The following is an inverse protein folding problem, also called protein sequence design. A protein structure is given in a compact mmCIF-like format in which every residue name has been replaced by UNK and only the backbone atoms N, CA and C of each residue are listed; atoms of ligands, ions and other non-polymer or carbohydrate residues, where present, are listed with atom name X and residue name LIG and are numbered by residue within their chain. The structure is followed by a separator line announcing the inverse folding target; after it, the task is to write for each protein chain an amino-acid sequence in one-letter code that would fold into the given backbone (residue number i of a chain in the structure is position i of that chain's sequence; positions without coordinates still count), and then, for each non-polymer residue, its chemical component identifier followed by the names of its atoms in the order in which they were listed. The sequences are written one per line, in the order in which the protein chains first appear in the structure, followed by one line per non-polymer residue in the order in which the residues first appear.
data_IF_092024125717
#
_entry.id   IF_092024125717
#
_cell.length_a   1.000
_cell.length_b   1.000
_cell.length_c   1.000
_cell.angle_alpha   90.00
_cell.angle_beta   90.00
_cell.angle_gamma   90.00
#
_symmetry.space_group_name_H-M   'P 1'
#
loop_
_entity.id
_entity.type
_entity.pdbx_description
1 polymer ?
#
# COMPACT_ATOMS: atom_id res chain seq x y z
N UNK A 1 7.27 -15.62 -10.58
CA UNK A 1 7.94 -14.79 -10.00
C UNK A 1 6.87 -14.82 -8.25
N UNK A 2 7.61 -15.13 -7.13
CA UNK A 2 6.83 -15.14 -6.16
C UNK A 2 7.85 -14.20 -4.82
N UNK A 3 7.45 -12.76 -4.50
CA UNK A 3 8.06 -12.03 -3.73
C UNK A 3 7.17 -10.31 -3.62
N UNK A 4 7.94 -9.88 -2.38
CA UNK A 4 7.82 -8.55 -2.38
C UNK A 4 8.65 -7.64 -2.35
N UNK A 5 8.25 -6.96 -3.51
CA UNK A 5 8.92 -5.58 -4.11
C UNK A 5 9.04 -4.11 -3.09
N UNK A 6 9.53 -3.77 -3.29
CA UNK A 6 9.99 -2.47 -2.42
C UNK A 6 10.52 -1.32 -3.43
N UNK A 7 9.28 -0.08 -3.57
CA UNK A 7 10.68 1.21 -4.06
C UNK A 7 10.90 2.03 -3.39
N UNK A 8 11.83 2.39 -2.83
CA UNK A 8 11.60 3.76 -2.22
C UNK A 8 11.94 5.10 -2.59
N UNK A 9 12.12 6.24 -2.26
CA UNK A 9 12.39 7.85 -2.35
C UNK A 9 14.09 7.48 -2.45
N UNK A 10 14.11 8.71 -3.09
CA UNK A 10 15.82 9.60 -2.49
C UNK A 10 16.11 9.43 -1.24
N UNK A 11 15.19 9.84 -0.38
CA UNK A 11 15.42 10.01 1.16
C UNK A 11 15.38 8.92 2.00
N UNK A 12 15.25 7.72 0.78
CA UNK A 12 15.46 6.23 2.40
C UNK A 12 13.93 5.72 2.43
N UNK A 13 12.53 6.51 2.55
CA UNK A 13 11.62 6.25 2.42
C UNK A 13 10.63 5.34 1.40
N UNK A 14 10.30 4.73 2.20
CA UNK A 14 9.10 3.39 1.16
C UNK A 14 8.55 4.48 0.01
N UNK A 15 8.44 4.38 -1.04
CA UNK A 15 7.36 4.89 -1.96
C UNK A 15 6.16 3.87 -2.02
N UNK A 16 6.81 2.45 -2.43
CA UNK A 16 5.81 1.11 -2.91
C UNK A 16 5.95 0.15 -2.56
N UNK A 17 5.40 -0.72 -1.79
CA UNK A 17 5.14 -1.98 -2.02
C UNK A 17 4.67 -3.01 -2.24
N UNK A 18 4.78 -3.94 -3.59
CA UNK A 18 3.90 -4.88 -3.26
C UNK A 18 4.02 -6.44 -3.50
N UNK A 19 2.79 -7.05 -3.19
CA UNK A 19 3.30 -8.55 -3.23
C UNK A 19 2.76 -9.25 -4.89
N UNK A 20 3.77 -9.91 -5.12
CA UNK A 20 3.57 -10.87 -6.22
C UNK A 20 3.33 -12.18 -6.14
N UNK A 21 2.50 -12.89 -6.37
CA UNK A 21 2.21 -14.15 -6.44
C UNK A 21 2.48 -14.57 -8.10
N UNK A 22 3.28 -15.40 -8.53
CA UNK A 22 3.33 -15.52 -9.89
C UNK A 22 3.58 -14.81 -11.05
N UNK A 23 4.17 -13.33 -10.77
CA UNK A 23 4.80 -12.72 -10.98
C UNK A 23 2.96 -11.49 -11.44
N UNK A 24 1.89 -12.11 -11.13
CA UNK A 24 0.61 -10.71 -10.51
C UNK A 24 0.21 -10.52 -9.03
N UNK A 25 -0.25 -9.06 -9.59
CA UNK A 25 -0.05 -8.59 -7.71
C UNK A 25 -1.33 -9.78 -6.72
N UNK A 26 -1.13 -9.95 -6.07
CA UNK A 26 -1.99 -10.73 -5.20
C UNK A 26 -1.80 -10.34 -3.60
N UNK A 27 -3.08 -10.14 -3.00
CA UNK A 27 -2.94 -9.52 -1.73
C UNK A 27 -2.66 -7.71 -1.75
N UNK A 28 -1.97 -7.69 -0.75
CA UNK A 28 -1.86 -5.59 -0.30
C UNK A 28 -0.68 -5.25 -1.47
N UNK A 29 -1.21 -4.03 -2.02
CA UNK A 29 -0.25 -3.40 -2.42
C UNK A 29 -0.04 -1.90 -1.95
N UNK A 30 0.72 -1.09 -0.88
CA UNK A 30 0.80 0.11 -0.32
C UNK A 30 1.69 1.08 -0.91
N UNK A 31 1.26 2.11 -0.70
CA UNK A 31 2.06 3.71 -1.55
C UNK A 31 2.17 4.51 -0.12
N UNK A 32 3.36 5.13 -0.32
CA UNK A 32 3.46 6.29 1.07
C UNK A 32 3.86 7.49 0.42
N UNK A 33 3.88 8.68 1.09
CA UNK A 33 4.20 10.18 1.01
C UNK A 33 5.81 9.87 1.16
N UNK A 34 6.34 10.95 0.15
CA UNK A 34 7.49 11.35 0.76
C UNK A 34 8.22 11.35 2.33
N UNK A 35 7.14 12.00 3.05
CA UNK A 35 7.51 11.98 4.31
C UNK A 35 7.16 10.51 5.24
N UNK A 36 7.12 9.70 4.44
CA UNK A 36 6.69 8.00 5.18
C UNK A 36 5.32 8.07 5.18
N UNK A 37 4.26 8.41 5.11
CA UNK A 37 3.05 8.95 5.83
C UNK A 37 2.35 7.45 4.42
N UNK A 38 1.62 6.44 5.31
CA UNK A 38 0.58 5.84 4.37
C UNK A 38 -0.16 6.64 3.61
N UNK A 39 0.00 6.49 1.97
CA UNK A 39 -1.03 7.24 0.95
C UNK A 39 -2.35 6.40 0.80
N UNK A 40 -2.28 5.27 0.51
CA UNK A 40 -3.09 4.11 0.12
C UNK A 40 -2.23 2.96 0.54
N UNK A 41 -3.89 1.83 -0.04
CA UNK A 41 -3.78 0.35 -0.30
C UNK A 41 -4.35 -0.12 -1.13
N UNK A 42 -4.34 -0.47 -1.81
CA UNK A 42 -4.98 -1.41 -2.73
C UNK A 42 -4.78 -2.85 -2.51
N UNK A 43 -6.26 -3.46 -2.02
CA UNK A 43 -6.10 -4.83 -2.28
C UNK A 43 -6.40 -5.65 -3.91
N UNK A 44 -5.40 -6.84 -3.72
CA UNK A 44 -5.46 -7.48 -5.78
C UNK A 44 -6.37 -9.10 -4.80
N UNK A 45 -6.75 -9.29 -5.81
CA UNK A 45 -7.36 -10.90 -5.83
C UNK A 45 -6.95 -11.02 -7.40
N UNK A 46 -6.12 -12.23 -7.64
CA UNK A 46 -5.69 -12.94 -9.08
C UNK A 46 -5.81 -12.07 -10.34
N UNK A 47 -4.69 -10.97 -9.75
CA UNK A 47 -4.44 -9.96 -10.32
C UNK A 47 -5.50 -8.49 -10.60
N UNK A 48 -6.79 -8.74 -10.50
CA UNK A 48 -7.54 -7.22 -10.21
C UNK A 48 -7.71 -7.04 -8.84
N UNK A 49 -8.02 -5.54 -8.82
CA UNK A 49 -7.78 -4.65 -7.80
C UNK A 49 -9.71 -5.25 -7.12
N UNK A 50 -9.85 -5.36 -6.06
CA UNK A 50 -11.29 -5.69 -5.47
C UNK A 50 -11.80 -4.21 -4.02
N UNK A 51 -10.44 -3.56 -3.37
CA UNK A 51 -10.40 -2.54 -2.25
C UNK A 51 -9.69 -1.71 -2.81
N UNK A 52 -10.10 -0.27 -2.66
CA UNK A 52 -9.03 0.77 -2.73
C UNK A 52 -9.35 1.54 -1.35
N UNK A 53 -8.38 1.02 -0.58
CA UNK A 53 -8.30 2.55 0.71
C UNK A 53 -7.25 3.50 0.58
N UNK A 54 -7.81 4.78 0.95
CA UNK A 54 -7.21 6.36 0.92
C UNK A 54 -6.78 6.68 2.68
N UNK A 55 -5.76 7.24 2.68
CA UNK A 55 -5.48 7.35 4.39
C UNK A 55 -4.92 9.49 4.09
N UNK A 56 -5.49 9.76 4.70
CA UNK A 56 -5.57 11.28 4.82
C UNK A 56 -3.70 11.45 5.66
N UNK A 57 -3.25 12.41 4.81
CA UNK A 57 -1.68 12.28 4.85
C UNK A 57 -1.06 12.32 6.32
N UNK A 58 -2.13 13.68 7.42
CA UNK A 58 -1.66 14.28 8.48
C UNK A 58 -1.85 13.05 9.85
N UNK A 59 -2.83 11.87 9.16
CA UNK A 59 -3.39 10.78 10.16
C UNK A 59 -1.84 9.61 10.68
N UNK A 60 -0.75 9.63 10.14
CA UNK A 60 0.30 8.44 10.18
C UNK A 60 1.68 9.13 10.36
N UNK A 61 1.80 9.23 11.11
CA UNK A 61 3.77 9.99 11.24
C UNK A 61 3.83 9.03 12.73
N UNK A 62 3.23 7.41 12.44
CA UNK A 62 3.56 6.45 13.34
C UNK A 62 3.81 5.26 12.68
N UNK A 63 4.90 4.21 13.12
CA UNK A 63 4.92 3.12 13.08
C UNK A 63 4.14 2.28 13.32
N UNK A 64 2.61 2.81 13.48
CA UNK A 64 1.58 1.61 14.50
C UNK A 64 0.59 2.13 13.25
N UNK A 65 0.63 1.24 12.57
CA UNK A 65 -0.31 1.29 11.30
C UNK A 65 -1.53 -0.40 11.72
N UNK A 66 -1.86 -0.37 12.77
CA UNK A 66 -2.26 -1.60 13.72
C UNK A 66 -3.70 -0.88 13.62
N UNK A 67 -4.01 0.32 13.58
CA UNK A 67 -5.41 0.89 13.96
C UNK A 67 -5.98 1.89 13.56
N UNK A 68 -5.82 2.16 12.25
CA UNK A 68 -6.15 3.21 11.33
C UNK A 68 -7.06 2.57 10.55
N UNK A 69 -8.41 1.98 9.88
CA UNK A 69 -9.00 1.79 9.22
C UNK A 69 -8.61 2.87 8.19
N UNK A 70 -8.12 3.30 7.13
CA UNK A 70 -8.38 4.16 6.13
C UNK A 70 -9.52 3.86 5.40
N UNK A 71 -10.07 5.12 4.68
CA UNK A 71 -11.35 5.20 3.70
C UNK A 71 -11.60 4.05 2.79
N UNK A 72 -12.39 3.56 2.73
CA UNK A 72 -12.94 2.39 1.75
C UNK A 72 -13.31 3.46 0.40
N UNK A 73 -12.74 4.16 -0.43
CA UNK A 73 -13.12 5.23 -1.73
C UNK A 73 -13.52 4.43 -3.09
N UNK A 74 -12.86 3.03 -2.91
CA UNK A 74 -13.60 1.96 -4.06
C UNK A 74 -13.35 0.63 -3.00
N UNK A 75 -14.62 -0.02 -4.06
CA UNK A 75 -14.84 -1.70 -3.43
C UNK A 75 -15.68 -2.12 -4.93
N UNK A 76 -14.78 -3.17 -5.28
CA UNK A 76 -15.90 -4.15 -6.23
C UNK A 76 -16.73 -4.79 -5.78
#
# INVERSE_FOLDING_TARGET
MHGKFIWYFENGNKQQEVDLVEGIKHGKEKYWNKDGSLNSVTTYENGKATEIRAYEPNYINTTDTANYEGEVIWKK
#
